data_IF_742496843760
#
_entry.id   IF_742496843760
#
_cell.length_a   1.000
_cell.length_b   1.000
_cell.length_c   1.000
_cell.angle_alpha   90.00
_cell.angle_beta   90.00
_cell.angle_gamma   90.00
#
_symmetry.space_group_name_H-M   'P 1'
#
loop_
_entity.id
_entity.type
_entity.pdbx_description
1 polymer ?
#
# COMPACT_ATOMS: atom_id res chain seq x y z
N UNK A 1 -32.89 19.32 -8.85
CA UNK A 1 -31.54 18.10 -7.95
C UNK A 1 -32.10 17.02 -7.47
N UNK A 2 -31.00 16.10 -7.56
CA UNK A 2 -31.19 15.01 -7.30
C UNK A 2 -31.02 14.02 -5.52
N UNK A 3 -31.94 14.73 -5.39
CA UNK A 3 -32.07 14.48 -3.37
C UNK A 3 -32.05 13.19 -2.74
N UNK A 4 -31.20 12.32 -3.26
CA UNK A 4 -30.71 10.61 -3.14
C UNK A 4 -28.99 10.55 -3.15
N UNK A 5 -28.16 11.85 -3.53
CA UNK A 5 -26.76 11.68 -3.62
C UNK A 5 -25.95 12.57 -2.92
N UNK A 6 -25.16 12.02 -1.73
CA UNK A 6 -24.81 12.94 -0.66
C UNK A 6 -23.75 13.58 -1.18
N UNK A 7 -23.61 14.47 -0.67
CA UNK A 7 -22.19 15.56 -0.55
C UNK A 7 -21.04 15.16 0.04
N UNK A 8 -20.52 13.85 -0.95
CA UNK A 8 -19.17 13.96 -1.12
C UNK A 8 -18.79 14.01 -2.52
N UNK A 9 -17.74 14.22 -2.86
CA UNK A 9 -16.59 14.36 -3.69
C UNK A 9 -15.70 12.97 -3.66
N UNK A 10 -15.55 12.35 -4.70
CA UNK A 10 -14.45 10.76 -4.44
C UNK A 10 -13.70 11.32 -5.61
N UNK A 11 -12.57 11.00 -5.25
CA UNK A 11 -11.16 11.13 -6.13
C UNK A 11 -10.86 9.49 -6.21
N UNK A 12 -11.40 8.79 -7.00
CA UNK A 12 -10.75 7.11 -7.07
C UNK A 12 -9.60 7.13 -8.10
N UNK A 13 -8.11 6.52 -7.01
CA UNK A 13 -6.79 6.49 -7.39
C UNK A 13 -6.82 5.54 -8.19
N UNK A 14 -6.37 5.14 -9.64
CA UNK A 14 -6.55 4.08 -10.23
C UNK A 14 -5.02 3.49 -10.45
N UNK A 15 -5.20 2.29 -10.95
CA UNK A 15 -3.65 1.90 -11.89
C UNK A 15 -3.11 2.82 -12.79
N UNK A 16 -2.13 2.64 -12.75
CA UNK A 16 -1.21 3.24 -13.90
C UNK A 16 -1.02 4.80 -14.22
N UNK A 17 -1.96 5.64 -12.89
CA UNK A 17 -1.91 6.98 -12.85
C UNK A 17 -2.90 7.19 -13.07
N UNK A 18 -4.27 6.82 -13.66
CA UNK A 18 -5.20 6.47 -14.40
C UNK A 18 -6.05 7.68 -12.64
N UNK A 19 -7.02 8.54 -13.14
CA UNK A 19 -7.62 9.26 -12.04
C UNK A 19 -9.53 9.15 -12.36
N UNK A 20 -10.16 8.75 -11.05
CA UNK A 20 -11.96 8.48 -11.47
C UNK A 20 -12.54 9.87 -10.44
N UNK A 21 -12.87 10.88 -10.98
CA UNK A 21 -13.63 11.86 -10.04
C UNK A 21 -15.01 11.95 -10.25
N UNK A 22 -15.62 11.77 -9.09
CA UNK A 22 -17.37 12.05 -8.47
C UNK A 22 -17.84 13.36 -8.31
N UNK A 23 -18.08 14.03 -8.50
CA UNK A 23 -18.19 15.55 -8.18
C UNK A 23 -18.76 15.49 -6.93
N UNK A 24 -19.24 16.26 -5.87
CA UNK A 24 -20.52 16.22 -4.75
C UNK A 24 -21.56 16.26 -5.55
N UNK A 25 -22.61 15.23 -5.01
CA UNK A 25 -24.27 15.50 -5.32
C UNK A 25 -24.66 15.29 -6.75
N UNK A 26 -23.32 14.11 -7.51
CA UNK A 26 -23.40 13.99 -8.82
C UNK A 26 -23.33 12.21 -9.15
N UNK A 27 -24.39 11.95 -10.34
CA UNK A 27 -24.28 10.93 -10.42
C UNK A 27 -23.42 10.05 -11.45
N UNK A 28 -22.66 11.55 -12.32
CA UNK A 28 -21.58 11.39 -13.48
C UNK A 28 -20.15 11.28 -12.53
N UNK A 29 -19.19 10.56 -13.44
CA UNK A 29 -18.21 10.21 -13.30
C UNK A 29 -17.17 10.39 -14.24
N UNK A 30 -16.27 11.45 -14.43
CA UNK A 30 -15.26 11.63 -15.48
C UNK A 30 -14.20 10.79 -15.15
N UNK A 31 -13.53 10.09 -15.78
CA UNK A 31 -12.30 9.82 -16.47
C UNK A 31 -10.88 10.33 -16.36
N UNK A 32 -10.04 10.40 -16.09
CA UNK A 32 -8.93 11.14 -16.62
C UNK A 32 -7.71 10.11 -16.50
N UNK A 33 -6.75 10.63 -17.49
CA UNK A 33 -6.80 11.71 -18.30
C UNK A 33 -8.17 11.53 -19.58
N UNK A 34 -8.04 12.40 -20.90
CA UNK A 34 -8.31 11.79 -21.59
C UNK A 34 -8.34 10.37 -22.35
N UNK A 35 -9.14 9.91 -23.57
CA UNK A 35 -8.62 8.94 -24.10
C UNK A 35 -7.69 9.23 -25.30
N UNK A 36 -6.80 8.49 -25.87
CA UNK A 36 -6.30 8.65 -26.95
C UNK A 36 -6.63 9.61 -28.58
N UNK A 37 -7.90 9.61 -28.45
CA UNK A 37 -8.36 10.06 -29.22
C UNK A 37 -8.93 11.82 -28.77
N UNK A 38 -8.87 11.81 -27.55
CA UNK A 38 -9.01 13.12 -27.16
C UNK A 38 -9.99 13.52 -26.69
N UNK A 39 -10.89 12.23 -26.31
CA UNK A 39 -12.36 12.40 -25.74
C UNK A 39 -12.61 12.10 -24.47
N UNK A 40 -13.10 12.66 -23.69
CA UNK A 40 -13.64 12.78 -21.56
C UNK A 40 -14.26 11.66 -21.93
N UNK A 41 -14.47 10.37 -21.16
CA UNK A 41 -14.82 9.70 -20.58
C UNK A 41 -16.12 9.44 -19.61
N UNK A 42 -17.22 9.79 -19.47
CA UNK A 42 -17.68 10.03 -18.53
C UNK A 42 -18.89 8.98 -18.14
N UNK A 43 -18.91 8.73 -16.96
CA UNK A 43 -19.91 7.50 -16.10
C UNK A 43 -21.13 7.65 -15.64
N UNK A 44 -22.00 7.46 -16.12
CA UNK A 44 -23.52 7.62 -15.55
C UNK A 44 -24.01 6.37 -14.26
N UNK A 45 -23.56 6.56 -13.18
CA UNK A 45 -23.85 5.58 -12.07
C UNK A 45 -25.48 5.45 -11.48
N UNK A 46 -26.18 4.24 -11.54
CA UNK A 46 -27.13 4.32 -11.49
C UNK A 46 -27.82 4.52 -9.57
N UNK A 47 -26.54 4.09 -8.87
CA UNK A 47 -26.55 4.41 -7.62
C UNK A 47 -25.34 5.18 -6.59
N UNK A 48 -25.07 5.62 -6.03
CA UNK A 48 -23.64 6.08 -4.92
C UNK A 48 -23.06 5.31 -5.03
N UNK A 49 -23.44 3.90 -4.09
CA UNK A 49 -22.57 3.10 -4.03
C UNK A 49 -21.80 2.07 -5.41
N UNK A 50 -22.54 1.91 -7.04
CA UNK A 50 -22.27 1.52 -7.73
C UNK A 50 -21.03 2.29 -8.39
N UNK A 51 -20.42 2.93 -8.01
CA UNK A 51 -18.76 3.48 -8.61
C UNK A 51 -18.07 2.30 -9.04
N UNK A 52 -17.27 1.50 -7.67
CA UNK A 52 -16.58 0.59 -7.77
C UNK A 52 -16.60 -0.82 -8.72
N UNK A 53 -17.96 -1.13 -8.64
CA UNK A 53 -18.53 -1.88 -9.51
C UNK A 53 -18.27 -1.91 -11.26
N UNK A 54 -18.88 0.02 -11.37
CA UNK A 54 -18.67 0.49 -13.13
C UNK A 54 -17.43 0.56 -13.15
N UNK A 55 -16.61 0.98 -12.06
CA UNK A 55 -14.99 0.92 -12.93
C UNK A 55 -14.02 -0.07 -12.85
N UNK A 56 -14.73 -1.40 -12.36
CA UNK A 56 -14.31 -3.15 -12.06
C UNK A 56 -14.63 -3.16 -13.55
N UNK A 57 -15.70 -2.91 -13.64
CA UNK A 57 -17.03 -3.66 -15.54
C UNK A 57 -15.76 -2.87 -16.50
N UNK A 58 -15.15 -1.65 -16.53
CA UNK A 58 -14.17 -1.00 -17.22
C UNK A 58 -12.54 -2.11 -17.49
N UNK A 59 -12.12 -2.55 -16.49
CA UNK A 59 -11.41 -3.68 -16.41
C UNK A 59 -10.20 -2.23 -15.62
N UNK A 60 -10.75 -1.50 -14.98
CA UNK A 60 -9.84 0.07 -13.93
C UNK A 60 -9.92 -1.13 -12.64
N UNK A 61 -8.55 -1.05 -12.35
CA UNK A 61 -7.93 -1.47 -10.70
C UNK A 61 -8.02 -0.38 -9.96
N UNK A 62 -8.71 -0.34 -9.20
CA UNK A 62 -9.00 0.73 -7.82
C UNK A 62 -7.55 0.51 -7.11
N UNK A 63 -6.99 1.33 -6.63
CA UNK A 63 -5.94 1.55 -5.36
C UNK A 63 -6.69 1.83 -3.87
N UNK A 64 -7.01 3.50 -4.57
CA UNK A 64 -7.42 3.80 -3.28
C UNK A 64 -8.70 4.98 -3.42
N UNK A 65 -9.42 5.52 -2.70
CA UNK A 65 -9.97 6.32 -2.92
C UNK A 65 -9.97 7.51 -1.48
N UNK A 66 -9.82 8.95 -2.45
CA UNK A 66 -9.94 10.28 -1.33
C UNK A 66 -11.77 10.82 -1.55
N UNK A 67 -11.86 10.55 -0.29
CA UNK A 67 -13.31 11.30 0.32
C UNK A 67 -13.46 12.75 0.54
N UNK A 68 -13.67 13.54 0.01
CA UNK A 68 -13.73 14.77 0.40
C UNK A 68 -15.00 15.04 1.21
N UNK A 69 -15.89 15.31 2.35
CA UNK A 69 -17.09 15.39 2.95
C UNK A 69 -17.17 16.68 3.87
N UNK A 70 -16.45 17.27 3.86
CA UNK A 70 -16.47 18.64 5.08
C UNK A 70 -15.74 19.61 4.60
N UNK A 71 -16.48 20.92 4.83
CA UNK A 71 -15.56 22.07 3.89
C UNK A 71 -14.26 22.30 4.14
N UNK A 72 -14.06 22.15 5.62
CA UNK A 72 -12.61 22.32 5.59
C UNK A 72 -11.48 21.42 4.15
N UNK A 73 -12.26 20.25 4.06
CA UNK A 73 -11.33 19.63 3.40
C UNK A 73 -11.52 19.95 1.85
N UNK A 74 -12.32 20.75 1.54
CA UNK A 74 -12.95 20.73 -0.12
C UNK A 74 -11.44 22.32 -0.09
N UNK A 75 -11.60 23.50 1.30
CA UNK A 75 -10.85 24.42 1.13
C UNK A 75 -9.50 23.98 1.59
N UNK A 76 -9.00 22.70 1.83
CA UNK A 76 -7.71 22.47 1.87
C UNK A 76 -7.05 22.87 3.56
N UNK A 77 -7.94 23.28 4.63
CA UNK A 77 -8.09 23.57 5.65
C UNK A 77 -7.18 21.99 6.46
N UNK A 78 -8.07 20.90 5.89
CA UNK A 78 -8.27 19.87 6.60
C UNK A 78 -7.68 18.84 5.07
N UNK A 79 -6.84 17.56 5.34
CA UNK A 79 -6.81 16.93 4.66
C UNK A 79 -7.53 16.07 4.09
N UNK A 80 -8.44 15.64 2.59
CA UNK A 80 -9.72 14.92 2.02
C UNK A 80 -8.82 13.20 2.98
N UNK A 81 -10.22 12.77 3.23
CA UNK A 81 -9.88 10.87 4.12
C UNK A 81 -9.67 10.18 3.00
N UNK A 82 -8.41 9.51 2.75
CA UNK A 82 -7.82 8.50 2.24
C UNK A 82 -7.97 6.97 2.63
N UNK A 83 -8.82 6.27 1.72
CA UNK A 83 -9.04 4.93 1.92
C UNK A 83 -8.39 3.86 1.06
N UNK A 84 -7.68 3.08 0.92
CA UNK A 84 -6.30 1.97 0.33
C UNK A 84 -8.20 0.91 0.18
N UNK A 85 -8.25 0.51 -1.35
CA UNK A 85 -9.39 -0.03 -1.60
C UNK A 85 -8.78 -1.88 -1.51
N UNK A 86 -9.62 -2.68 -1.30
CA UNK A 86 -9.03 -4.23 -1.49
C UNK A 86 -10.75 -4.42 -1.87
N UNK A 87 -10.22 -5.37 -3.19
CA UNK A 87 -10.91 -6.44 -4.02
C UNK A 87 -11.15 -7.72 -3.69
N UNK A 88 -11.67 -7.37 -2.13
CA UNK A 88 -13.06 -8.38 -1.22
C UNK A 88 -14.32 -7.55 -1.10
N UNK A 89 -14.50 -8.50 -0.13
CA UNK A 89 -16.06 -8.37 0.60
C UNK A 89 -15.61 -7.24 1.44
N UNK A 90 -14.85 -7.02 2.14
CA UNK A 90 -14.67 -6.29 2.52
C UNK A 90 -13.75 -4.85 2.55
N UNK A 91 -14.20 -3.94 1.95
CA UNK A 91 -13.30 -3.19 0.24
C UNK A 91 -12.23 -2.22 1.44
N UNK A 92 -12.52 -1.92 2.59
CA UNK A 92 -11.83 -0.89 3.82
C UNK A 92 -10.46 -1.57 4.41
N UNK A 93 -10.30 -2.11 4.30
CA UNK A 93 -9.22 -3.76 4.87
C UNK A 93 -8.35 -2.83 6.01
N UNK A 94 -7.47 -1.98 5.04
CA UNK A 94 -6.43 -1.14 6.04
C UNK A 94 -7.25 -0.20 6.86
N UNK A 95 -8.29 0.56 6.38
CA UNK A 95 -9.24 1.24 7.67
C UNK A 95 -9.62 0.47 8.85
N UNK A 96 -10.18 -0.64 8.71
CA UNK A 96 -10.54 -1.30 9.40
C UNK A 96 -9.44 -1.77 10.17
N UNK A 97 -8.87 -1.99 9.92
CA UNK A 97 -7.34 -2.77 10.65
C UNK A 97 -6.96 -1.62 11.73
N UNK A 98 -6.57 -0.48 10.79
CA UNK A 98 -5.84 1.03 11.69
C UNK A 98 -7.13 1.44 12.60
N UNK A 99 -8.42 1.58 12.49
CA UNK A 99 -9.69 1.50 13.73
C UNK A 99 -9.32 0.85 14.75
N UNK A 100 -9.46 -0.66 14.21
CA UNK A 100 -9.22 -1.86 15.44
C UNK A 100 -8.03 -2.14 16.60
N UNK A 101 -6.92 -1.44 15.67
CA UNK A 101 -5.83 -1.43 16.50
C UNK A 101 -5.39 -0.39 16.98
N UNK A 102 -6.14 0.58 16.86
CA UNK A 102 -5.88 2.14 17.82
C UNK A 102 -7.31 1.71 18.98
N UNK A 103 -8.25 0.86 18.91
CA UNK A 103 -9.06 0.93 19.70
C UNK A 103 -8.79 0.02 20.88
N UNK A 104 -7.66 -1.33 20.14
CA UNK A 104 -7.02 -2.31 21.16
C UNK A 104 -6.09 -1.63 21.91
N UNK A 105 -5.51 -0.63 21.47
CA UNK A 105 -4.19 0.07 22.15
C UNK A 105 -5.00 1.37 23.64
N UNK A 106 -6.69 1.43 23.17
CA UNK A 106 -7.14 2.22 24.12
C UNK A 106 -7.60 1.27 25.14
N UNK A 107 -7.86 -0.10 24.94
CA UNK A 107 -7.94 -0.98 26.27
C UNK A 107 -7.43 -1.53 26.92
N UNK A 108 -6.07 -1.46 25.87
CA UNK A 108 -4.83 -1.70 26.60
C UNK A 108 -4.26 -0.51 27.68
N UNK A 109 -4.87 0.81 27.62
CA UNK A 109 -4.04 1.92 28.18
C UNK A 109 -5.11 1.53 29.86
N UNK A 110 -6.65 1.37 29.20
CA UNK A 110 -7.67 0.86 30.71
C UNK A 110 -7.01 -0.28 31.66
N UNK A 111 -6.44 -1.53 30.99
CA UNK A 111 -5.60 -2.25 31.79
C UNK A 111 -4.32 -2.34 32.29
N UNK A 112 -4.30 -1.50 32.09
CA UNK A 112 -2.51 -0.75 32.17
C UNK A 112 -1.17 -1.73 31.63
N UNK A 113 -1.49 -1.95 30.39
CA UNK A 113 -0.46 -3.11 29.95
C UNK A 113 0.12 -2.21 28.74
N UNK A 114 1.62 -1.96 29.69
CA UNK A 114 2.04 -1.07 28.39
C UNK A 114 2.88 -1.47 27.58
N UNK A 115 2.94 -2.97 27.28
CA UNK A 115 3.89 -3.88 26.48
C UNK A 115 2.68 -3.68 25.13
N UNK A 116 1.54 -4.26 25.53
CA UNK A 116 0.19 -4.35 24.28
C UNK A 116 -0.55 -3.21 24.33
N UNK A 117 -0.34 -2.24 25.06
CA UNK A 117 -0.41 -0.90 24.45
C UNK A 117 0.17 -0.09 23.56
N UNK A 118 2.25 -0.22 23.40
CA UNK A 118 3.03 0.35 22.83
C UNK A 118 2.39 -0.50 21.52
N UNK A 119 2.85 -1.92 21.31
CA UNK A 119 2.35 -2.43 20.35
C UNK A 119 1.25 -2.05 19.42
N UNK A 120 0.13 -2.11 19.79
CA UNK A 120 -1.16 -2.07 19.30
C UNK A 120 -1.08 -0.45 18.99
N UNK A 121 0.04 0.77 19.31
CA UNK A 121 -0.43 2.31 18.87
C UNK A 121 0.83 2.29 17.51
N UNK A 122 1.76 1.37 17.72
CA UNK A 122 2.72 1.45 16.66
C UNK A 122 2.15 0.89 15.68
N UNK A 123 1.66 -0.54 15.71
CA UNK A 123 0.68 -1.20 14.22
C UNK A 123 -0.17 -0.22 14.15
N UNK A 124 -0.98 0.23 14.80
CA UNK A 124 -2.46 1.47 14.29
C UNK A 124 -1.31 2.65 13.64
N UNK A 125 -0.56 3.30 13.99
CA UNK A 125 0.45 4.04 13.20
C UNK A 125 1.13 4.27 11.95
N UNK A 126 1.24 2.71 11.64
CA UNK A 126 2.34 2.06 10.57
C UNK A 126 1.01 1.20 9.74
N UNK A 127 0.13 1.36 10.42
CA UNK A 127 -0.88 1.08 8.95
C UNK A 127 -1.03 2.20 8.50
N UNK A 128 -1.52 3.25 9.03
CA UNK A 128 -1.73 4.93 8.55
C UNK A 128 -0.67 5.23 7.93
N UNK A 129 0.11 5.02 8.68
CA UNK A 129 1.41 5.71 7.58
C UNK A 129 1.70 4.65 6.28
N UNK A 130 1.50 3.15 6.38
CA UNK A 130 1.53 2.68 4.96
C UNK A 130 0.89 3.00 4.13
N UNK A 131 -0.67 3.44 4.47
CA UNK A 131 -1.64 3.63 3.43
C UNK A 131 -1.62 4.99 3.07
N UNK A 132 -0.80 6.23 3.69
CA UNK A 132 -0.40 7.47 3.31
C UNK A 132 0.89 7.41 1.72
N UNK A 133 1.87 6.31 1.93
CA UNK A 133 3.06 6.14 1.26
C UNK A 133 2.17 5.45 -0.17
N UNK A 134 1.15 4.18 -0.16
CA UNK A 134 0.42 4.05 -1.00
C UNK A 134 -0.01 5.69 -1.42
N UNK A 135 -0.49 6.20 -1.36
CA UNK A 135 -1.56 7.95 -1.39
C UNK A 135 -0.23 8.31 -2.59
N UNK A 136 1.04 8.52 -1.53
CA UNK A 136 2.20 9.31 -2.52
C UNK A 136 2.17 8.30 -3.68
N UNK A 137 2.68 7.17 -3.78
CA UNK A 137 3.11 6.74 -4.83
C UNK A 137 2.18 6.72 -5.67
N UNK A 138 0.57 6.88 -5.64
CA UNK A 138 -0.44 6.88 -6.60
C UNK A 138 -0.05 8.15 -7.07
N UNK A 139 -0.60 9.36 -6.43
CA UNK A 139 -0.04 10.65 -6.97
C UNK A 139 1.06 11.05 -7.71
N UNK A 140 2.44 10.60 -7.32
CA UNK A 140 3.76 10.14 -8.68
C UNK A 140 3.26 9.85 -9.63
N UNK A 141 2.61 8.74 -9.57
CA UNK A 141 2.17 8.49 -10.87
C UNK A 141 1.31 8.96 -11.93
N UNK A 142 0.33 9.68 -10.98
CA UNK A 142 -0.70 10.70 -12.17
C UNK A 142 0.17 11.92 -12.31
N UNK A 143 1.66 12.33 -11.37
CA UNK A 143 2.22 13.40 -12.45
C UNK A 143 3.27 12.83 -13.33
N UNK A 144 3.85 11.45 -13.10
CA UNK A 144 3.83 11.33 -14.67
C UNK A 144 3.27 10.99 -15.90
N UNK A 145 1.79 10.82 -15.46
CA UNK A 145 1.38 10.81 -16.48
C UNK A 145 0.78 11.95 -16.98
N UNK A 146 0.73 12.68 -16.55
CA UNK A 146 0.63 14.09 -16.35
C UNK A 146 1.55 14.82 -17.28
N UNK A 147 2.89 14.52 -16.98
CA UNK A 147 3.57 14.52 -17.93
C UNK A 147 3.95 14.43 -18.91
N UNK A 148 3.68 13.46 -19.40
CA UNK A 148 3.66 12.73 -20.58
C UNK A 148 2.53 13.32 -21.54
N UNK A 149 1.48 13.56 -20.89
CA UNK A 149 0.03 14.31 -21.73
C UNK A 149 0.79 16.01 -21.74
N UNK A 150 1.25 16.54 -20.84
CA UNK A 150 1.96 18.24 -21.36
C UNK A 150 2.90 18.11 -22.35
N UNK A 151 4.13 17.07 -22.59
CA UNK A 151 4.89 16.91 -23.88
C UNK A 151 4.38 16.65 -25.04
N UNK A 152 3.17 16.10 -24.67
CA UNK A 152 1.87 15.45 -26.02
C UNK A 152 2.91 14.85 -26.99
N UNK A 153 3.52 13.87 -26.31
CA UNK A 153 4.28 12.91 -26.88
C UNK A 153 3.24 11.94 -27.47
N UNK A 154 3.58 11.93 -28.82
CA UNK A 154 3.00 10.60 -29.91
C UNK A 154 3.00 9.37 -30.22
N UNK A 155 4.10 8.63 -29.12
CA UNK A 155 4.44 7.42 -29.29
C UNK A 155 3.12 6.95 -28.40
N UNK A 156 2.81 6.12 -27.99
CA UNK A 156 1.55 5.08 -27.08
C UNK A 156 2.09 4.56 -26.47
N UNK A 157 3.37 3.98 -26.53
CA UNK A 157 4.08 2.78 -26.37
C UNK A 157 5.94 3.24 -26.27
N UNK A 158 6.44 2.55 -25.27
CA UNK A 158 7.87 2.40 -25.25
C UNK A 158 8.30 3.20 -23.73
N UNK A 159 9.82 3.02 -23.66
CA UNK A 159 10.31 3.37 -22.30
C UNK A 159 11.05 4.45 -22.68
N UNK A 160 11.05 5.57 -21.28
CA UNK A 160 11.23 6.76 -21.09
C UNK A 160 12.14 6.77 -19.40
N UNK A 161 12.66 8.04 -19.55
CA UNK A 161 13.14 8.47 -18.17
C UNK A 161 12.81 10.38 -18.16
N UNK A 162 12.17 10.65 -16.97
CA UNK A 162 12.47 11.86 -16.99
C UNK A 162 12.84 12.15 -15.23
N UNK A 163 12.26 13.50 -14.88
CA UNK A 163 12.54 13.61 -13.12
C UNK A 163 11.64 12.98 -12.47
N UNK A 164 10.51 12.87 -12.93
CA UNK A 164 9.26 11.95 -12.42
C UNK A 164 9.22 10.42 -12.04
N UNK A 165 10.54 9.94 -13.12
CA UNK A 165 10.87 8.26 -12.97
C UNK A 165 11.18 8.31 -11.35
N UNK A 166 12.13 9.12 -11.67
CA UNK A 166 13.29 8.73 -10.13
C UNK A 166 12.53 9.06 -9.32
N UNK A 167 11.33 10.09 -9.09
CA UNK A 167 10.80 10.26 -7.74
C UNK A 167 9.20 9.32 -7.45
N UNK A 168 9.23 8.84 -8.69
CA UNK A 168 8.54 7.48 -8.46
C UNK A 168 9.11 6.16 -7.86
N UNK A 169 9.92 6.08 -8.42
CA UNK A 169 10.56 4.86 -7.44
C UNK A 169 11.33 5.15 -6.10
N UNK A 170 11.42 6.50 -6.00
CA UNK A 170 11.67 7.28 -4.45
C UNK A 170 10.52 6.79 -3.55
N UNK A 171 9.20 7.18 -3.93
CA UNK A 171 8.28 6.95 -3.63
C UNK A 171 8.07 5.14 -3.02
N UNK A 172 8.07 4.59 -4.32
CA UNK A 172 7.85 3.15 -3.88
C UNK A 172 8.79 2.67 -3.07
N UNK A 173 10.28 3.28 -2.80
CA UNK A 173 11.13 2.64 -1.57
C UNK A 173 10.42 3.24 -0.46
N UNK A 174 10.03 4.73 -0.06
CA UNK A 174 10.25 4.70 1.04
C UNK A 174 8.57 3.57 1.49
N UNK A 175 7.76 3.13 0.54
CA UNK A 175 6.72 2.38 0.88
C UNK A 175 7.13 0.99 1.90
N UNK A 176 8.13 0.59 0.43
CA UNK A 176 8.96 -0.97 0.60
C UNK A 176 9.43 -0.35 2.83
N UNK A 177 9.67 1.00 3.06
CA UNK A 177 10.38 0.60 4.71
C UNK A 177 9.20 0.69 5.35
N UNK A 178 8.38 1.47 5.30
CA UNK A 178 7.00 1.88 5.99
C UNK A 178 6.44 0.29 6.07
N UNK A 179 6.21 -0.59 4.99
CA UNK A 179 5.66 -1.89 4.87
C UNK A 179 6.70 -2.50 5.96
N UNK A 180 8.08 -2.82 5.69
CA UNK A 180 8.73 -3.67 6.48
C UNK A 180 8.51 -3.36 8.17
N UNK A 181 8.75 -1.81 8.27
CA UNK A 181 8.33 -1.70 9.81
C UNK A 181 7.13 -2.38 10.44
N UNK A 182 6.02 -2.49 9.69
CA UNK A 182 4.80 -2.96 10.09
C UNK A 182 4.66 -4.61 10.75
N UNK A 183 5.74 -5.20 9.51
CA UNK A 183 5.81 -6.71 9.26
C UNK A 183 6.55 -6.93 10.72
N UNK A 184 7.55 -6.20 11.09
CA UNK A 184 8.51 -6.03 12.36
C UNK A 184 7.93 -5.94 13.37
N UNK A 185 6.75 -4.71 13.27
CA UNK A 185 5.49 -4.82 14.83
C UNK A 185 4.34 -6.16 14.96
N UNK A 186 4.33 -7.06 13.90
CA UNK A 186 3.55 -7.72 13.95
C UNK A 186 3.96 -9.45 13.99
N UNK A 187 5.61 -9.25 14.13
CA UNK A 187 6.17 -10.35 14.21
C UNK A 187 6.53 -10.74 15.34
N UNK A 188 6.91 -9.47 16.70
CA UNK A 188 6.65 -8.62 17.84
C UNK A 188 5.73 -8.83 18.58
N UNK A 189 4.34 -8.79 17.86
CA UNK A 189 3.60 -9.06 18.63
C UNK A 189 2.91 -10.34 18.47
N UNK A 190 3.22 -11.10 17.57
CA UNK A 190 2.95 -12.63 17.58
C UNK A 190 3.93 -13.17 19.07
N UNK A 191 5.16 -13.17 18.71
CA UNK A 191 6.16 -13.13 19.77
C UNK A 191 5.93 -12.91 20.95
N UNK A 192 5.44 -11.74 21.17
CA UNK A 192 4.77 -11.68 22.73
C UNK A 192 3.30 -12.11 23.17
N UNK A 193 2.50 -12.27 22.29
CA UNK A 193 1.41 -12.39 22.91
C UNK A 193 1.02 -13.76 22.38
N UNK A 194 1.24 -14.45 21.43
CA UNK A 194 0.45 -15.82 20.81
C UNK A 194 1.15 -16.58 21.88
N UNK A 195 -0.15 -17.85 22.28
CA UNK A 195 -0.10 -18.70 23.25
C UNK A 195 0.16 -18.40 24.54
N UNK A 196 -0.47 -17.05 24.46
CA UNK A 196 0.09 -15.85 26.19
C UNK A 196 1.00 -15.33 26.60
N UNK A 197 2.11 -15.70 25.54
CA UNK A 197 3.98 -15.67 25.70
C UNK A 197 4.43 -16.44 26.00
N UNK A 198 3.82 -17.66 25.92
CA UNK A 198 5.26 -19.12 25.59
C UNK A 198 5.95 -18.57 24.95
N UNK A 199 6.02 -17.84 23.72
CA UNK A 199 7.01 -17.99 22.83
C UNK A 199 8.47 -16.87 23.33
N UNK A 200 8.15 -16.62 24.42
CA UNK A 200 8.74 -15.13 25.15
C UNK A 200 10.40 -16.09 25.02
N UNK A 201 11.49 -15.50 24.57
CA UNK A 201 12.84 -16.32 25.19
C UNK A 201 13.11 -15.03 25.93
N UNK A 202 14.47 -15.47 26.49
CA UNK A 202 15.56 -14.28 27.07
C UNK A 202 16.33 -13.22 26.51
N UNK A 203 16.02 -13.78 25.21
CA UNK A 203 16.05 -12.36 24.35
C UNK A 203 15.19 -12.32 23.67
N UNK A 204 15.14 -10.23 23.72
CA UNK A 204 13.32 -10.67 22.96
C UNK A 204 13.95 -10.53 21.41
N UNK A 205 12.60 -10.77 20.54
CA UNK A 205 12.00 -10.44 19.40
C UNK A 205 11.38 -9.55 18.92
N UNK A 206 12.45 -8.26 17.97
CA UNK A 206 11.31 -7.26 17.44
C UNK A 206 11.52 -7.37 15.69
N UNK A 207 11.83 -8.47 15.02
CA UNK A 207 12.17 -8.53 13.70
C UNK A 207 11.68 -9.94 13.01
N UNK A 208 11.13 -9.84 12.39
CA UNK A 208 10.27 -11.06 11.22
C UNK A 208 11.55 -12.15 11.20
N UNK A 209 12.88 -11.93 11.05
CA UNK A 209 13.88 -12.58 10.94
C UNK A 209 14.08 -14.01 11.66
N UNK A 210 14.17 -12.78 13.72
CA UNK A 210 14.07 -13.23 14.99
C UNK A 210 12.57 -14.59 14.63
N UNK A 211 11.62 -13.75 14.41
CA UNK A 211 10.58 -14.46 14.51
C UNK A 211 10.37 -15.95 14.18
N UNK A 212 10.75 -15.75 12.77
CA UNK A 212 11.09 -16.95 11.75
C UNK A 212 12.20 -18.04 12.25
N UNK A 213 13.28 -17.73 12.52
CA UNK A 213 14.40 -18.68 13.65
C UNK A 213 13.69 -19.27 14.58
N UNK A 214 12.80 -18.67 15.46
CA UNK A 214 12.51 -18.93 16.62
C UNK A 214 11.16 -20.15 16.15
N UNK A 215 9.96 -19.80 15.15
CA UNK A 215 9.30 -20.69 14.97
C UNK A 215 9.68 -21.95 14.35
N UNK A 216 10.80 -22.11 13.71
CA UNK A 216 11.37 -23.21 12.56
C UNK A 216 11.93 -24.40 13.90
N UNK A 217 12.14 -23.63 15.22
CA UNK A 217 12.45 -24.83 16.32
C UNK A 217 11.44 -25.28 17.13
N UNK A 218 10.07 -24.40 16.66
CA UNK A 218 8.93 -25.54 17.48
C UNK A 218 8.47 -26.30 16.35
N UNK A 219 7.83 -27.44 17.38
CA UNK A 219 7.19 -28.73 16.98
C UNK A 219 5.38 -28.66 16.63
N UNK A 220 5.08 -27.58 17.61
CA UNK A 220 3.91 -27.19 17.94
C UNK A 220 3.87 -26.07 17.89
N UNK A 221 3.17 -25.77 16.43
CA UNK A 221 2.42 -24.32 15.97
C UNK A 221 0.98 -24.46 16.22
N UNK A 222 0.67 -22.89 16.35
CA UNK A 222 -0.93 -22.58 15.91
C UNK A 222 -1.28 -22.54 14.74
N UNK A 223 -2.14 -22.22 14.42
CA UNK A 223 -2.28 -21.81 13.15
C UNK A 223 -2.08 -20.50 12.97
N UNK A 224 -1.93 -19.64 13.04
CA UNK A 224 -1.11 -18.10 13.14
C UNK A 224 0.38 -18.07 13.07
N UNK A 225 0.68 -19.32 13.62
CA UNK A 225 2.05 -19.42 13.80
C UNK A 225 2.40 -19.99 12.57
N UNK A 226 1.88 -20.71 12.45
CA UNK A 226 2.33 -21.90 10.77
C UNK A 226 2.08 -21.03 9.64
N UNK A 227 1.34 -19.83 9.58
CA UNK A 227 0.47 -18.82 8.44
C UNK A 227 2.00 -18.28 8.54
N UNK A 228 2.81 -17.67 9.50
CA UNK A 228 3.59 -16.49 9.49
C UNK A 228 5.07 -17.40 8.96
N UNK A 229 5.05 -18.52 9.48
CA UNK A 229 6.10 -19.49 9.50
C UNK A 229 6.06 -19.49 7.58
N UNK A 230 4.85 -19.68 7.33
CA UNK A 230 4.69 -19.97 5.52
C UNK A 230 5.37 -19.08 5.15
N UNK A 231 4.37 -17.67 5.09
CA UNK A 231 4.62 -16.12 4.54
C UNK A 231 6.48 -16.18 4.68
N UNK A 232 6.81 -15.97 5.58
CA UNK A 232 8.43 -16.22 5.77
C UNK A 232 9.09 -16.57 5.13
N UNK A 233 8.97 -18.28 5.06
CA UNK A 233 9.51 -19.03 4.18
C UNK A 233 9.80 -18.46 2.59
N UNK A 234 10.79 -19.67 1.99
CA UNK A 234 11.46 -19.06 0.87
C UNK A 234 10.26 -18.86 -0.08
N UNK A 235 9.14 -19.26 -0.64
CA UNK A 235 8.24 -18.44 -1.48
C UNK A 235 7.51 -17.79 -0.48
N UNK A 236 7.57 -17.56 0.33
CA UNK A 236 6.36 -16.52 0.79
C UNK A 236 6.39 -15.12 0.64
N UNK A 237 5.31 -14.35 1.06
CA UNK A 237 5.85 -13.12 0.46
C UNK A 237 5.78 -11.90 1.09
N UNK A 238 5.95 -12.47 2.65
CA UNK A 238 6.73 -11.51 3.89
C UNK A 238 8.27 -11.69 3.41
N UNK A 239 8.68 -12.55 2.70
CA UNK A 239 10.22 -12.90 2.81
C UNK A 239 10.24 -11.68 1.21
N UNK A 240 9.50 -11.76 0.67
CA UNK A 240 9.99 -11.42 -0.61
C UNK A 240 9.42 -9.69 -0.47
N UNK A 241 8.84 -9.45 0.42
CA UNK A 241 8.90 -8.04 0.99
C UNK A 241 10.22 -7.71 1.57
N UNK A 242 10.73 -8.57 2.36
CA UNK A 242 11.79 -8.58 3.04
C UNK A 242 13.42 -8.13 2.13
N UNK A 243 13.29 -9.00 1.00
CA UNK A 243 14.13 -8.93 0.02
C UNK A 243 14.34 -8.11 -0.61
N UNK A 244 12.93 -7.07 -1.21
CA UNK A 244 12.70 -5.78 -1.94
C UNK A 244 13.47 -5.10 -0.83
N UNK A 245 13.05 -4.70 0.23
CA UNK A 245 14.02 -4.06 1.02
C UNK A 245 15.24 -3.94 1.52
N UNK A 246 15.46 -5.52 1.64
CA UNK A 246 17.17 -5.43 1.65
C UNK A 246 17.94 -5.08 0.87
N UNK A 247 17.35 -5.19 -0.56
CA UNK A 247 17.85 -5.04 -1.83
C UNK A 247 17.74 -3.39 -2.14
N UNK A 248 17.15 -2.65 -1.45
CA UNK A 248 16.99 -1.14 -1.89
C UNK A 248 17.91 -0.66 -0.87
N UNK A 249 17.84 -1.28 0.69
CA UNK A 249 18.56 -0.76 2.32
C UNK A 249 19.96 -0.84 1.58
N UNK A 250 20.24 -1.89 1.45
CA UNK A 250 21.93 -2.34 1.72
C UNK A 250 22.62 -2.59 0.15
N UNK A 251 22.06 -2.03 -0.46
CA UNK A 251 22.21 -2.45 -2.07
C UNK A 251 22.74 -1.56 -2.89
N UNK A 252 21.33 -0.83 -3.65
CA UNK A 252 21.18 0.25 -4.04
C UNK A 252 19.97 0.75 -4.42
N UNK A 253 19.45 1.87 -4.81
CA UNK A 253 17.85 2.46 -5.58
C UNK A 253 18.12 1.73 -6.10
N UNK A 254 16.04 0.96 -5.81
CA UNK A 254 15.42 0.44 -6.68
C UNK A 254 15.62 0.66 -8.52
N UNK A 255 15.70 1.58 -8.55
CA UNK A 255 16.02 2.47 -9.71
C UNK A 255 17.23 1.77 -10.97
N UNK A 256 17.93 1.48 -9.95
CA UNK A 256 19.39 1.03 -10.27
C UNK A 256 20.35 -0.26 -10.07
N UNK A 257 19.06 -0.67 -10.16
CA UNK A 257 19.71 -2.17 -8.84
C UNK A 257 20.47 -3.52 -9.45
N UNK A 258 20.04 -3.18 -10.91
CA UNK A 258 20.48 -4.54 -11.74
C UNK A 258 21.02 -3.63 -13.20
N UNK A 259 19.73 -2.68 -13.53
CA UNK A 259 20.12 -1.51 -15.18
C UNK A 259 18.94 -0.66 -14.86
N UNK A 260 19.82 0.36 -15.20
CA UNK A 260 18.22 1.71 -15.04
C UNK A 260 17.02 1.26 -15.11
N UNK A 261 16.11 1.29 -14.28
CA UNK A 261 14.62 1.07 -14.77
C UNK A 261 14.15 2.32 -14.89
N UNK A 262 13.39 2.34 -16.72
CA UNK A 262 12.64 3.05 -16.98
C UNK A 262 11.36 3.12 -16.65
N UNK A 263 10.50 4.10 -16.96
CA UNK A 263 9.25 4.34 -16.65
C UNK A 263 8.55 3.37 -18.18
N UNK A 264 7.51 2.91 -18.38
CA UNK A 264 6.73 1.84 -19.60
C UNK A 264 5.62 3.43 -20.15
N UNK A 265 5.58 3.57 -21.14
CA UNK A 265 4.48 3.89 -21.62
C UNK A 265 3.81 2.80 -21.93
N UNK A 266 1.98 2.68 -21.41
CA UNK A 266 1.12 1.72 -22.37
C UNK A 266 0.07 1.98 -22.77
N UNK A 267 -1.07 1.67 -23.28
CA UNK A 267 -2.47 2.11 -23.51
C UNK A 267 -3.22 0.79 -22.89
N UNK A 268 -4.34 1.18 -22.35
CA UNK A 268 -5.35 -0.17 -21.70
C UNK A 268 -6.98 0.35 -22.43
N UNK A 269 -6.95 -1.17 -23.11
CA UNK A 269 -8.32 -0.86 -24.13
C UNK A 269 -9.22 -1.14 -22.94
N UNK A 270 -10.01 -0.32 -23.36
CA UNK A 270 -11.16 -0.41 -21.97
C UNK A 270 -12.17 -0.83 -23.11
N UNK A 271 -13.92 -1.94 -22.75
CA UNK A 271 -14.85 -2.59 -23.27
C UNK A 271 -15.41 -1.38 -24.46
N UNK A 272 -15.35 -0.60 -24.05
CA UNK A 272 -15.72 1.08 -25.39
C UNK A 272 -14.74 0.65 -26.87
N UNK A 273 -13.75 -0.31 -26.92
CA UNK A 273 -12.69 -0.04 -27.60
C UNK A 273 -12.00 1.15 -27.75
N UNK A 274 -12.23 2.25 -26.90
CA UNK A 274 -11.47 3.50 -26.60
C UNK A 274 -10.20 2.98 -25.94
N UNK A 275 -8.84 3.65 -26.06
CA UNK A 275 -7.80 3.18 -25.92
C UNK A 275 -7.71 4.57 -24.37
N UNK A 276 -6.68 3.94 -23.28
CA UNK A 276 -6.42 5.60 -22.58
C UNK A 276 -5.04 5.21 -22.36
N UNK A 277 -4.25 5.90 -22.04
CA UNK A 277 -2.59 5.64 -21.67
C UNK A 277 -2.57 5.81 -20.15
N UNK A 278 -1.05 4.92 -19.94
CA UNK A 278 -1.24 4.71 -19.06
C UNK A 278 0.51 4.86 -18.44
N UNK A 279 1.29 4.80 -17.33
CA UNK A 279 2.09 4.18 -16.78
C UNK A 279 2.67 3.06 -16.34
N UNK A 280 3.57 2.36 -15.88
CA UNK A 280 4.10 1.23 -15.39
C UNK A 280 5.94 1.63 -15.07
N UNK A 281 5.98 0.81 -13.75
CA UNK A 281 7.19 1.30 -13.58
C UNK A 281 7.29 -0.36 -12.81
N UNK A 282 8.09 -0.88 -13.70
CA UNK A 282 9.05 -2.44 -13.48
C UNK A 282 9.56 -2.47 -12.30
N UNK A 283 9.41 -3.39 -11.25
CA UNK A 283 10.68 -3.53 -10.34
C UNK A 283 11.14 -4.92 -10.67
N UNK A 284 12.37 -5.29 -10.13
CA UNK A 284 13.43 -6.81 -10.62
C UNK A 284 12.28 -7.69 -10.24
N UNK A 285 12.80 -8.62 -10.94
CA UNK A 285 11.71 -10.60 -11.14
C UNK A 285 12.38 -11.03 -9.65
N UNK A 286 13.57 -10.76 -8.89
CA UNK A 286 14.62 -12.00 -8.14
C UNK A 286 15.21 -10.61 -7.48
N UNK A 287 14.69 -10.06 -6.20
CA UNK A 287 15.41 -9.32 -5.57
C UNK A 287 16.62 -9.78 -4.40
N UNK A 288 16.51 -11.28 -4.31
CA UNK A 288 17.43 -12.10 -3.36
C UNK A 288 18.29 -12.24 -4.15
N UNK A 289 18.36 -12.81 -5.09
CA UNK A 289 19.36 -12.88 -6.00
C UNK A 289 20.48 -12.14 -6.42
N UNK A 290 19.83 -10.65 -7.23
CA UNK A 290 20.76 -9.39 -6.95
C UNK A 290 21.38 -8.83 -5.91
N UNK A 291 20.35 -9.05 -4.88
CA UNK A 291 21.30 -8.73 -3.25
C UNK A 291 22.42 -9.47 -2.84
N UNK A 292 22.45 -11.15 -3.59
CA UNK A 292 23.75 -11.64 -2.93
C UNK A 292 24.85 -10.95 -4.02
N UNK A 293 24.49 -10.60 -5.88
CA UNK A 293 25.39 -10.29 -6.88
C UNK A 293 26.16 -9.07 -6.39
N UNK A 294 25.23 -8.14 -6.08
CA UNK A 294 26.03 -6.96 -5.64
C UNK A 294 27.18 -6.81 -4.13
N UNK A 295 26.72 -7.70 -3.40
CA UNK A 295 27.41 -7.70 -1.84
C UNK A 295 28.46 -8.34 -1.88
N UNK A 296 28.57 -9.26 -2.92
CA UNK A 296 30.14 -9.78 -3.58
C UNK A 296 30.89 -8.72 -4.57
N UNK A 297 31.25 -7.50 -4.06
CA UNK A 297 31.90 -6.32 -4.85
C UNK A 297 33.43 -6.31 -5.78
N UNK A 298 33.04 -7.16 -6.05
CA UNK A 298 34.79 -7.81 -6.34
C UNK A 298 34.85 -8.18 -8.15
N UNK A 299 34.09 -7.71 -8.77
CA UNK A 299 34.54 -7.32 -10.50
C UNK A 299 33.57 -6.23 -10.87
N UNK A 300 34.48 -5.15 -10.92
CA UNK A 300 34.36 -3.79 -11.83
C UNK A 300 34.43 -4.21 -13.54
N UNK A 301 35.18 -5.28 -14.20
CA UNK A 301 35.66 -5.56 -15.31
C UNK A 301 34.23 -5.74 -16.00
N UNK A 302 32.92 -6.74 -14.92
CA UNK A 302 32.03 -7.58 -15.38
C UNK A 302 30.91 -6.61 -15.38
N UNK A 303 31.03 -5.09 -14.61
CA UNK A 303 29.86 -4.14 -15.12
C UNK A 303 30.48 -3.20 -16.07
N UNK A 304 31.60 -3.19 -16.76
CA UNK A 304 31.86 -3.04 -18.26
C UNK A 304 31.58 -3.76 -19.07
N UNK A 305 31.71 -5.21 -19.43
CA UNK A 305 31.72 -6.16 -20.21
C UNK A 305 30.29 -6.17 -20.24
N UNK A 306 29.08 -6.22 -19.76
CA UNK A 306 27.97 -6.54 -19.10
C UNK A 306 27.24 -5.21 -19.38
N UNK A 307 27.73 -3.68 -19.89
CA UNK A 307 27.19 -2.41 -20.34
C UNK A 307 26.08 -2.74 -21.49
N UNK A 308 26.63 -3.30 -22.50
CA UNK A 308 25.50 -3.68 -23.74
C UNK A 308 24.57 -4.41 -23.21
N UNK A 309 24.85 -5.50 -22.30
CA UNK A 309 23.73 -6.54 -22.04
C UNK A 309 22.59 -5.87 -20.66
N UNK A 310 23.57 -4.72 -20.55
CA UNK A 310 22.65 -4.53 -19.22
C UNK A 310 21.62 -2.94 -20.23
N UNK A 311 22.29 -2.08 -20.78
CA UNK A 311 21.44 -1.57 -21.44
C UNK A 311 20.33 -2.43 -22.50
N UNK A 312 20.82 -3.35 -23.17
CA UNK A 312 19.45 -4.42 -23.94
C UNK A 312 18.60 -5.11 -22.94
N UNK A 313 19.02 -5.09 -21.69
CA UNK A 313 18.29 -6.13 -20.81
C UNK A 313 17.05 -4.56 -19.90
N UNK A 314 17.53 -3.33 -19.98
CA UNK A 314 16.69 -2.30 -19.31
C UNK A 314 15.91 -1.87 -20.65
N UNK A 315 16.03 -1.99 -21.77
CA UNK A 315 14.71 -2.08 -23.26
C UNK A 315 14.04 -3.15 -22.60
N UNK A 316 14.44 -4.63 -22.37
CA UNK A 316 13.41 -6.01 -22.51
C UNK A 316 12.85 -6.25 -21.16
N UNK A 317 13.61 -5.72 -19.61
CA UNK A 317 12.61 -5.84 -18.79
C UNK A 317 11.20 -5.34 -18.13
N UNK A 318 10.22 -6.04 -18.18
CA UNK A 318 9.25 -5.73 -18.08
C UNK A 318 8.47 -5.55 -16.53
N UNK A 319 9.96 -6.19 -15.65
CA UNK A 319 9.70 -6.72 -14.09
C UNK A 319 8.67 -7.87 -13.75
N UNK A 320 8.84 -8.45 -12.53
CA UNK A 320 7.61 -8.95 -12.13
C UNK A 320 6.46 -7.94 -11.69
N UNK A 321 6.67 -7.08 -11.31
CA UNK A 321 5.39 -6.45 -10.67
C UNK A 321 5.70 -4.78 -11.75
N UNK A 322 4.97 -3.84 -11.27
CA UNK A 322 4.26 -3.08 -11.78
C UNK A 322 4.77 -2.38 -10.17
N UNK A 323 5.58 -0.77 -9.73
CA UNK A 323 5.34 -0.41 -8.52
C UNK A 323 4.18 -0.21 -7.44
N UNK A 324 3.39 0.15 -8.21
CA UNK A 324 2.24 0.72 -7.91
C UNK A 324 1.18 -0.27 -7.41
N UNK A 325 1.23 -1.67 -8.19
CA UNK A 325 -0.01 -3.19 -8.45
C UNK A 325 1.18 -3.69 -6.87
N UNK A 326 2.17 -3.45 -7.08
CA UNK A 326 3.11 -4.31 -5.61
C UNK A 326 2.36 -3.96 -4.13
N UNK A 327 2.45 -2.40 -4.32
CA UNK A 327 2.59 -1.94 -2.88
C UNK A 327 1.17 -1.74 -2.63
N UNK A 328 0.25 -1.81 -3.46
CA UNK A 328 -1.08 -2.18 -3.30
C UNK A 328 -1.30 -3.30 -3.16
N UNK A 329 -0.95 -4.51 -3.21
CA UNK A 329 -1.12 -5.63 -3.36
C UNK A 329 -0.31 -6.17 -1.63
N UNK A 330 1.09 -5.74 -1.34
CA UNK A 330 1.42 -5.63 -0.25
C UNK A 330 0.58 -4.62 1.05
N UNK A 331 -0.21 -3.90 0.77
CA UNK A 331 -0.59 -3.08 1.73
C UNK A 331 -1.89 -4.19 2.19
N UNK A 332 -2.81 -4.50 0.99
CA UNK A 332 -4.14 -5.55 1.37
C UNK A 332 -3.05 -6.48 2.31
N UNK A 333 -2.31 -7.14 1.67
CA UNK A 333 -1.73 -8.33 2.92
C UNK A 333 -1.75 -8.12 4.21
N UNK A 334 -0.72 -6.78 4.42
CA UNK A 334 -0.18 -6.90 5.45
C UNK A 334 -1.79 -5.88 6.73
N UNK A 335 -2.87 -5.60 5.64
CA UNK A 335 -3.76 -5.14 6.85
C UNK A 335 -4.69 -6.28 6.80
N UNK A 336 -4.76 -7.30 5.95
CA UNK A 336 -5.35 -8.55 6.53
C UNK A 336 -4.51 -9.43 7.32
N UNK A 337 -3.37 -9.28 7.43
CA UNK A 337 -2.36 -10.33 8.26
C UNK A 337 -2.34 -9.10 9.70
N UNK A 338 -2.96 -7.78 9.58
CA UNK A 338 -3.06 -7.16 11.44
C UNK A 338 -4.37 -7.34 11.77
N UNK A 339 -5.38 -7.65 10.71
CA UNK A 339 -6.82 -7.53 11.42
C UNK A 339 -6.54 -9.65 11.77
N UNK A 340 -5.80 -10.06 11.55
CA UNK A 340 -5.60 -11.68 11.80
C UNK A 340 -4.70 -11.62 13.56
N UNK A 341 -3.85 -10.85 12.94
CA UNK A 341 -3.30 -11.02 14.46
C UNK A 341 -4.08 -10.54 15.65
N UNK A 342 -5.38 -9.54 15.22
CA UNK A 342 -6.06 -9.34 16.15
C UNK A 342 -6.40 -9.91 17.20
N UNK A 343 -6.61 -11.12 16.51
CA UNK A 343 -6.95 -12.46 17.82
C UNK A 343 -6.49 -12.78 18.47
N UNK A 344 -4.23 -12.52 18.70
CA UNK A 344 -3.93 -12.36 20.04
C UNK A 344 -4.50 -11.53 20.95
N UNK A 345 -4.99 -10.32 20.68
CA UNK A 345 -5.79 -9.27 21.62
C UNK A 345 -6.28 -10.22 23.36
N UNK A 346 -5.59 -9.82 24.32
CA UNK A 346 -6.05 -9.92 25.38
C UNK A 346 -7.36 -9.43 25.82
N UNK A 347 -7.68 -8.11 25.20
CA UNK A 347 -9.00 -7.14 25.34
C UNK A 347 -9.72 -7.24 24.42
N UNK A 348 -10.97 -6.62 24.37
CA UNK A 348 -12.08 -6.06 23.56
C UNK A 348 -11.77 -5.03 23.24
N UNK A 349 -12.03 -4.01 22.48
CA UNK A 349 -11.80 -2.89 21.44
C UNK A 349 -12.21 -2.22 22.24
N UNK A 350 -11.77 -1.41 22.60
CA UNK A 350 -12.50 0.48 23.35
C UNK A 350 -12.41 1.69 22.55
N UNK A 351 -13.58 2.56 22.09
CA UNK A 351 -13.47 3.74 21.77
C UNK A 351 -13.17 4.93 22.48
N UNK A 352 -12.12 5.63 22.63
CA UNK A 352 -12.20 6.88 23.80
C UNK A 352 -13.40 8.46 23.12
N UNK A 353 -14.30 8.47 23.61
CA UNK A 353 -15.42 9.47 23.94
C UNK A 353 -14.44 10.93 24.70
N UNK A 354 -14.81 12.03 23.97
CA UNK A 354 -14.53 13.74 24.72
C UNK A 354 -15.51 13.82 24.53
N UNK A 355 -16.37 14.05 25.44
CA UNK A 355 -17.69 15.09 25.99
C UNK A 355 -17.47 16.02 26.83
N UNK A 356 -17.70 17.37 26.00
CA UNK A 356 -17.60 18.38 26.76
C UNK A 356 -18.60 18.67 27.56
N UNK A 357 -18.52 19.25 28.62
CA UNK A 357 -19.45 19.80 29.52
C UNK A 357 -18.98 21.09 30.39
N UNK A 358 -19.74 22.10 29.80
CA UNK A 358 -19.70 23.13 29.99
C UNK A 358 -18.34 23.92 29.66
N UNK A 359 -16.97 24.49 30.12
CA UNK A 359 -15.83 24.69 29.84
C UNK A 359 -14.87 23.31 29.88
N UNK A 360 -14.98 22.34 30.68
CA UNK A 360 -14.31 21.31 30.63
C UNK A 360 -14.64 20.12 29.86
N UNK A 361 -13.67 19.85 29.92
CA UNK A 361 -13.78 18.60 28.40
C UNK A 361 -13.23 17.36 28.79
N UNK A 362 -13.96 16.09 29.74
CA UNK A 362 -13.96 14.97 29.74
C UNK A 362 -13.96 13.83 28.71
N UNK A 363 -13.05 12.70 29.36
CA UNK A 363 -12.83 11.41 28.58
C UNK A 363 -13.02 10.25 28.92
N UNK A 364 -14.04 9.69 28.32
CA UNK A 364 -14.35 8.58 28.60
C UNK A 364 -13.54 7.23 27.65
N UNK A 365 -13.52 6.35 28.47
CA UNK A 365 -13.38 5.07 27.56
C UNK A 365 -14.48 4.12 27.38
N UNK A 366 -15.55 3.62 26.09
CA UNK A 366 -16.57 2.86 26.15
C UNK A 366 -15.69 1.41 25.23
N UNK A 367 -16.39 0.33 25.33
CA UNK A 367 -16.04 -1.07 24.68
C UNK A 367 -17.42 -0.61 23.34
N UNK A 368 -16.83 -0.78 21.92
CA UNK A 368 -17.09 -0.86 20.62
C UNK A 368 -18.59 -1.90 21.20
N UNK A 369 -19.82 -0.91 20.65
CA UNK A 369 -20.84 -2.73 20.49
C UNK A 369 -20.71 -3.53 19.35
N UNK A 370 -20.88 -4.59 19.39
CA UNK A 370 -20.55 -5.99 18.51
C UNK A 370 -21.75 -5.47 17.27
#
# INVERSE_FOLDING_TARGET
>A
MTDNWPISERHVHLQGGLLAINPPQSERVSLWPTTTDNKKLELKLPTYGSLYSKLKALKLEIVGVEFTTHEGEAIGSSPPQWRPYAQQEKNWVNWDAFQLWGQLGNSAYSHKNGLFYDLSKRISYQLSSLSERLKELSLAYRAQLNALRIKGNPELSGRFQDGFTELTYQKFQSFLFESCILRDYLSELVYNFSRSGDLREEREITTAGGLLKLLKKKTDLTDLEAVFLNMMSSDGWLKELGDYRDLVMHSAPISMVNHKLYCIKEVVTLPSDKMIQVVRFPIPKDPETLYKERSRRDDFDRYIRQFELIAKAALEDYGKYDCLQYAHKVTNFLSNLALSCASLSPYKPMVQEFVKSGSDMKSEFKYVSS
#
